data_IF_830642336576
#
_entry.id   IF_830642336576
#
_cell.length_a   1.000
_cell.length_b   1.000
_cell.length_c   1.000
_cell.angle_alpha   90.00
_cell.angle_beta   90.00
_cell.angle_gamma   90.00
#
_symmetry.space_group_name_H-M   'P 1'
#
loop_
_entity.id
_entity.type
_entity.pdbx_description
1 polymer ?
#
# COMPACT_ATOMS: atom_id res chain seq x y z
N UNK A 1 -44.88 -47.45 35.31
CA UNK A 1 -43.83 -47.77 33.97
C UNK A 1 -43.17 -46.23 33.32
N UNK A 2 -44.11 -45.52 33.26
CA UNK A 2 -43.76 -43.75 32.52
C UNK A 2 -42.67 -43.07 33.83
N UNK A 3 -42.97 -43.11 34.90
CA UNK A 3 -41.75 -42.46 35.40
C UNK A 3 -40.13 -42.80 35.03
N UNK A 4 -40.02 -44.11 35.51
CA UNK A 4 -38.53 -44.80 35.00
C UNK A 4 -37.83 -44.17 33.75
N UNK A 5 -38.52 -44.16 32.52
CA UNK A 5 -38.31 -43.69 31.57
C UNK A 5 -37.95 -42.04 31.51
N UNK A 6 -38.61 -41.52 31.99
CA UNK A 6 -38.22 -40.01 32.52
C UNK A 6 -37.14 -39.78 32.86
N UNK A 7 -36.58 -40.76 34.06
CA UNK A 7 -35.69 -40.54 34.66
C UNK A 7 -34.44 -40.85 33.79
N UNK A 8 -34.17 -42.18 33.42
CA UNK A 8 -33.64 -42.58 32.33
C UNK A 8 -33.53 -41.46 31.12
N UNK A 9 -34.51 -40.97 30.22
CA UNK A 9 -33.91 -39.75 29.54
C UNK A 9 -33.17 -38.61 30.17
N UNK A 10 -33.96 -38.24 31.58
CA UNK A 10 -33.11 -36.85 32.09
C UNK A 10 -31.65 -37.10 32.29
N UNK A 11 -31.22 -38.76 32.96
CA UNK A 11 -29.30 -39.01 32.96
C UNK A 11 -28.77 -39.23 31.55
N UNK A 12 -29.65 -39.54 30.78
CA UNK A 12 -28.93 -39.28 29.51
C UNK A 12 -28.75 -38.39 28.84
N UNK A 13 -29.68 -37.35 28.81
CA UNK A 13 -29.72 -35.72 28.50
C UNK A 13 -28.29 -34.90 29.80
N UNK A 14 -28.24 -35.31 30.89
CA UNK A 14 -27.06 -35.01 32.00
C UNK A 14 -25.57 -35.65 31.13
N UNK A 15 -25.36 -36.66 30.80
CA UNK A 15 -24.32 -37.35 30.15
C UNK A 15 -24.05 -36.90 29.02
N UNK A 16 -24.81 -36.72 28.20
CA UNK A 16 -24.42 -36.12 26.65
C UNK A 16 -24.12 -34.85 26.64
N UNK A 17 -24.29 -33.89 27.67
CA UNK A 17 -24.00 -32.43 28.16
C UNK A 17 -22.60 -32.31 28.78
N UNK A 18 -22.44 -33.69 30.35
CA UNK A 18 -21.05 -33.40 30.54
C UNK A 18 -20.23 -34.01 29.83
N UNK A 19 -20.52 -34.60 28.44
CA UNK A 19 -19.21 -34.68 27.38
C UNK A 19 -19.50 -33.88 27.16
N UNK A 20 -20.38 -32.79 26.72
CA UNK A 20 -20.24 -31.71 25.73
C UNK A 20 -19.64 -30.78 26.11
N UNK A 21 -19.32 -30.69 27.69
CA UNK A 21 -18.02 -29.57 27.70
C UNK A 21 -16.46 -29.93 27.79
N UNK A 22 -16.30 -31.52 27.53
CA UNK A 22 -15.02 -31.94 26.96
C UNK A 22 -14.70 -31.58 25.71
N UNK A 23 -15.63 -30.79 25.00
CA UNK A 23 -15.26 -30.75 23.41
C UNK A 23 -14.15 -29.67 23.98
N UNK A 24 -13.01 -30.18 23.27
CA UNK A 24 -11.92 -29.80 22.79
C UNK A 24 -11.68 -27.81 22.76
N UNK A 25 -11.23 -27.40 23.66
CA UNK A 25 -10.80 -26.47 23.71
C UNK A 25 -9.25 -26.30 22.56
N UNK A 26 -9.28 -25.94 22.03
CA UNK A 26 -8.35 -25.62 20.57
C UNK A 26 -8.14 -24.25 20.69
N UNK A 27 -6.92 -24.18 21.59
CA UNK A 27 -6.43 -22.77 21.59
C UNK A 27 -5.64 -22.67 20.50
N UNK A 28 -6.49 -21.91 19.68
CA UNK A 28 -6.06 -21.31 18.09
C UNK A 28 -5.16 -20.21 18.43
N UNK A 29 -3.64 -19.93 18.64
CA UNK A 29 -2.86 -18.88 19.06
C UNK A 29 -2.02 -18.40 17.44
N UNK A 30 -2.87 -17.10 16.80
CA UNK A 30 -2.80 -16.62 15.97
C UNK A 30 -1.59 -15.32 16.25
N UNK A 31 -0.85 -15.36 15.72
CA UNK A 31 0.41 -14.30 15.22
C UNK A 31 0.26 -13.83 14.03
N UNK A 32 0.76 -12.35 14.52
CA UNK A 32 0.97 -11.77 13.07
C UNK A 32 1.86 -10.98 13.38
N UNK A 33 3.27 -11.14 12.49
CA UNK A 33 4.22 -10.24 12.43
C UNK A 33 5.64 -10.99 11.92
N UNK A 34 6.40 -10.18 11.65
CA UNK A 34 7.30 -10.53 10.97
C UNK A 34 8.59 -11.39 11.35
N UNK A 35 8.54 -11.60 12.85
CA UNK A 35 9.08 -12.88 14.02
C UNK A 35 8.19 -13.46 14.42
N UNK A 36 7.77 -14.37 14.86
CA UNK A 36 7.39 -15.60 15.90
C UNK A 36 7.68 -14.99 17.20
N UNK A 37 6.34 -15.18 17.93
CA UNK A 37 6.80 -14.81 19.41
C UNK A 37 7.73 -15.85 19.90
N UNK A 38 8.32 -14.81 21.26
CA UNK A 38 9.81 -15.32 21.45
C UNK A 38 9.85 -17.01 22.30
N UNK A 39 8.74 -17.27 22.72
CA UNK A 39 8.01 -18.26 23.51
C UNK A 39 8.62 -19.53 22.42
N UNK A 40 7.54 -19.27 21.06
CA UNK A 40 7.78 -20.18 19.73
C UNK A 40 9.13 -20.48 19.32
N UNK A 41 10.07 -18.95 19.53
CA UNK A 41 11.69 -19.25 18.48
C UNK A 41 12.42 -19.92 19.50
N UNK A 42 11.70 -19.90 21.21
CA UNK A 42 12.95 -20.55 21.72
C UNK A 42 12.54 -22.03 21.87
N UNK A 43 11.08 -22.46 21.06
CA UNK A 43 10.82 -23.82 21.18
C UNK A 43 11.25 -24.23 19.55
N UNK A 44 11.51 -23.48 18.72
CA UNK A 44 12.56 -24.26 17.29
C UNK A 44 13.68 -24.20 17.71
N UNK A 45 14.42 -23.38 18.10
CA UNK A 45 15.75 -24.03 18.70
C UNK A 45 16.34 -25.30 19.45
N UNK A 46 15.32 -25.22 20.68
CA UNK A 46 15.14 -26.44 21.28
C UNK A 46 14.40 -27.47 20.54
N UNK A 47 14.32 -27.42 19.30
CA UNK A 47 14.21 -28.84 18.46
C UNK A 47 15.27 -28.83 17.53
N UNK A 48 15.67 -27.54 17.04
CA UNK A 48 16.86 -27.56 15.71
C UNK A 48 18.11 -26.72 16.73
N UNK A 49 18.75 -27.08 16.66
CA UNK A 49 20.36 -25.79 17.25
C UNK A 49 20.54 -24.77 16.05
N UNK A 50 20.36 -23.56 15.69
CA UNK A 50 20.47 -22.78 15.01
C UNK A 50 19.33 -22.69 14.48
N UNK A 51 18.06 -22.91 14.22
CA UNK A 51 16.60 -22.83 13.83
C UNK A 51 16.26 -21.09 14.34
N UNK A 52 16.33 -20.77 15.40
CA UNK A 52 15.73 -19.66 15.59
C UNK A 52 16.56 -18.43 15.04
N UNK A 53 17.98 -18.37 14.66
CA UNK A 53 18.66 -17.86 13.90
C UNK A 53 18.36 -17.39 12.40
N UNK A 54 18.21 -18.91 11.84
CA UNK A 54 17.71 -18.97 10.68
C UNK A 54 16.24 -18.34 10.43
N UNK A 55 15.58 -18.35 11.10
CA UNK A 55 14.14 -17.77 11.25
C UNK A 55 14.15 -16.11 11.36
N UNK A 56 15.22 -15.71 12.19
CA UNK A 56 15.54 -14.26 12.15
C UNK A 56 15.82 -13.63 11.08
N UNK A 57 16.98 -14.26 10.40
CA UNK A 57 17.95 -13.97 9.34
C UNK A 57 17.00 -14.18 8.36
N UNK A 58 16.17 -15.17 7.99
CA UNK A 58 15.02 -15.08 7.10
C UNK A 58 13.76 -13.84 7.04
N UNK A 59 13.58 -13.50 8.28
CA UNK A 59 12.87 -12.26 8.43
C UNK A 59 13.87 -10.54 8.24
N UNK A 60 15.08 -10.70 8.34
CA UNK A 60 15.86 -9.58 8.13
C UNK A 60 16.13 -9.73 6.54
N UNK A 61 16.13 -10.37 5.80
CA UNK A 61 16.34 -10.70 4.16
C UNK A 61 15.33 -10.14 4.18
N UNK A 62 13.95 -10.84 4.07
CA UNK A 62 12.46 -9.70 4.04
C UNK A 62 12.65 -8.46 4.22
N UNK A 63 12.80 -8.03 5.06
CA UNK A 63 12.90 -7.02 5.46
C UNK A 63 13.62 -6.15 4.34
N UNK A 64 14.67 -6.32 4.41
CA UNK A 64 15.74 -6.20 3.41
C UNK A 64 15.62 -6.04 2.07
N UNK A 65 15.40 -6.92 1.63
CA UNK A 65 14.43 -6.90 -0.06
C UNK A 65 13.23 -6.23 -0.25
N UNK A 66 12.59 -6.18 0.98
CA UNK A 66 11.45 -4.86 0.92
C UNK A 66 11.73 -3.96 0.95
N UNK A 67 12.61 -3.26 1.45
CA UNK A 67 13.54 -1.67 1.06
C UNK A 67 13.80 -1.66 0.74
N UNK A 68 14.49 -2.63 -0.09
CA UNK A 68 15.36 -2.24 -1.77
C UNK A 68 13.72 -2.08 -2.75
N UNK A 69 12.97 -2.95 -2.41
CA UNK A 69 12.00 -2.57 -4.10
C UNK A 69 11.54 -1.06 -3.29
N UNK A 70 11.40 -1.02 -2.10
CA UNK A 70 10.56 0.51 -1.92
C UNK A 70 11.40 1.29 -2.24
N UNK A 71 12.81 1.28 -2.53
CA UNK A 71 14.26 2.56 -3.05
C UNK A 71 14.26 2.47 -4.32
N UNK A 72 13.91 0.90 -5.14
CA UNK A 72 14.25 0.89 -6.54
C UNK A 72 12.76 1.47 -6.89
N UNK A 73 11.83 1.13 -6.36
CA UNK A 73 10.55 1.85 -6.96
C UNK A 73 10.44 3.39 -6.69
N UNK A 74 10.83 4.52 -5.84
CA UNK A 74 11.03 5.64 -5.78
C UNK A 74 12.09 6.13 -6.46
N UNK A 75 13.33 4.92 -6.47
CA UNK A 75 14.19 5.68 -7.66
C UNK A 75 13.84 5.86 -8.91
N UNK A 76 13.11 4.80 -9.66
CA UNK A 76 12.70 4.57 -10.34
C UNK A 76 11.38 5.79 -10.69
N UNK A 77 10.51 6.09 -9.96
CA UNK A 77 9.49 7.22 -10.38
C UNK A 77 10.30 8.43 -10.27
N UNK A 78 11.37 8.92 -9.60
CA UNK A 78 12.15 9.89 -9.32
C UNK A 78 13.26 10.28 -11.15
N UNK A 79 13.43 9.35 -11.77
CA UNK A 79 14.23 9.03 -12.72
C UNK A 79 13.63 9.37 -13.73
N UNK A 80 12.18 8.40 -14.03
CA UNK A 80 10.72 8.70 -15.27
C UNK A 80 10.46 10.27 -14.94
N UNK A 81 10.25 10.55 -13.78
CA UNK A 81 9.68 12.39 -13.38
C UNK A 81 10.80 13.56 -13.71
N UNK A 82 11.71 12.87 -13.71
CA UNK A 82 13.02 13.84 -14.40
C UNK A 82 13.48 13.59 -15.56
N UNK A 83 13.23 12.70 -16.26
CA UNK A 83 13.31 12.21 -18.04
C UNK A 83 11.71 12.86 -18.69
N UNK A 84 10.66 12.73 -18.07
CA UNK A 84 9.63 13.25 -18.79
C UNK A 84 9.87 15.04 -18.60
N UNK A 85 10.23 15.69 -17.22
CA UNK A 85 10.80 17.29 -17.29
C UNK A 85 11.81 17.58 -18.14
N UNK A 86 12.75 16.76 -18.47
CA UNK A 86 13.31 16.78 -19.27
C UNK A 86 12.80 17.17 -21.01
N UNK A 87 11.97 16.05 -21.32
CA UNK A 87 11.75 16.20 -22.25
C UNK A 87 10.15 17.06 -22.30
N UNK A 88 9.73 17.48 -21.96
CA UNK A 88 8.82 18.89 -21.51
C UNK A 88 9.66 19.98 -22.07
N UNK A 89 10.76 20.53 -20.99
CA UNK A 89 11.74 21.23 -21.43
C UNK A 89 12.37 21.55 -22.65
N UNK A 90 12.60 20.63 -23.07
CA UNK A 90 13.32 20.27 -24.71
C UNK A 90 12.24 20.84 -25.72
N UNK A 91 10.85 20.44 -25.59
CA UNK A 91 10.00 20.65 -26.14
C UNK A 91 9.50 22.00 -26.79
N UNK A 92 9.39 22.00 -25.23
CA UNK A 92 8.65 24.12 -24.87
C UNK A 92 9.91 25.21 -25.61
N UNK A 93 11.04 24.54 -25.19
CA UNK A 93 12.45 25.43 -25.88
C UNK A 93 11.96 25.55 -27.53
N UNK A 94 12.53 24.45 -27.96
CA UNK A 94 12.15 24.19 -29.34
C UNK A 94 11.02 25.16 -29.96
N UNK A 95 9.44 24.69 -29.30
CA UNK A 95 8.31 25.54 -29.98
C UNK A 95 8.83 27.23 -29.55
N UNK A 96 9.45 27.58 -28.46
CA UNK A 96 9.44 28.86 -28.39
C UNK A 96 10.50 29.47 -29.17
N UNK A 97 11.22 28.23 -29.61
CA UNK A 97 12.58 29.02 -30.45
C UNK A 97 11.89 29.04 -32.29
N UNK A 98 10.86 28.23 -32.59
CA UNK A 98 10.22 28.38 -33.61
C UNK A 98 9.23 29.21 -33.62
N UNK A 99 9.00 29.69 -32.74
CA UNK A 99 8.05 30.70 -32.34
C UNK A 99 8.12 32.28 -32.82
N UNK A 100 10.10 32.29 -32.18
CA UNK A 100 10.95 33.62 -32.31
C UNK A 100 10.90 33.95 -34.07
N UNK A 101 11.04 32.20 -34.41
CA UNK A 101 11.60 32.62 -35.85
C UNK A 101 10.63 32.70 -36.77
N UNK A 102 9.14 32.22 -36.43
CA UNK A 102 8.00 32.78 -37.07
C UNK A 102 7.56 34.28 -37.54
N UNK A 103 7.84 34.90 -35.54
CA UNK A 103 7.81 36.48 -35.58
C UNK A 103 8.80 36.97 -36.44
N UNK A 104 10.29 36.38 -36.26
CA UNK A 104 10.72 37.25 -37.71
C UNK A 104 10.28 37.22 -38.72
N UNK A 105 9.47 36.59 -39.29
CA UNK A 105 9.42 36.17 -41.07
C UNK A 105 7.59 36.85 -41.47
N UNK A 106 7.37 37.98 -40.33
CA UNK A 106 6.08 38.27 -40.46
C UNK A 106 5.02 37.40 -39.62
N UNK A 107 5.24 36.53 -39.62
CA UNK A 107 3.96 35.79 -38.98
C UNK A 107 3.64 35.88 -37.31
N UNK A 108 3.13 37.17 -36.71
CA UNK A 108 3.07 37.65 -35.69
C UNK A 108 2.18 36.90 -35.22
N UNK A 109 1.06 36.66 -35.54
CA UNK A 109 -0.13 35.62 -34.68
C UNK A 109 0.37 34.33 -33.93
N UNK A 110 0.95 33.68 -35.30
CA UNK A 110 1.50 32.11 -34.95
C UNK A 110 2.37 32.26 -34.39
N UNK A 111 3.69 33.60 -34.12
CA UNK A 111 4.52 33.38 -33.22
C UNK A 111 4.19 34.14 -32.15
N UNK A 112 2.84 34.61 -31.60
CA UNK A 112 2.75 35.10 -30.26
C UNK A 112 2.09 33.53 -29.39
N UNK A 113 0.91 32.89 -30.27
CA UNK A 113 0.58 32.15 -29.97
C UNK A 113 2.04 31.01 -29.13
N UNK A 114 2.76 30.23 -30.15
CA UNK A 114 3.93 29.96 -29.69
C UNK A 114 4.80 29.75 -28.71
N UNK A 115 5.00 31.56 -28.47
CA UNK A 115 5.39 31.73 -27.17
C UNK A 115 4.52 31.81 -26.16
N UNK A 116 3.50 32.43 -25.68
CA UNK A 116 2.62 32.50 -24.89
C UNK A 116 2.05 31.64 -24.54
N UNK A 117 1.56 30.78 -25.66
CA UNK A 117 0.44 29.59 -25.19
C UNK A 117 0.84 28.42 -23.98
N UNK A 118 2.37 27.84 -24.15
CA UNK A 118 2.60 27.02 -23.05
C UNK A 118 2.53 27.63 -21.91
N UNK A 119 3.00 29.23 -21.35
CA UNK A 119 3.19 30.11 -20.01
C UNK A 119 1.29 29.94 -19.78
N UNK A 120 0.27 29.69 -20.67
CA UNK A 120 -0.79 30.01 -20.17
C UNK A 120 -1.32 28.35 -20.16
N UNK A 121 -0.87 27.18 -20.81
CA UNK A 121 -0.94 26.01 -20.46
C UNK A 121 -0.89 25.77 -19.04
N UNK A 122 0.65 25.71 -19.08
CA UNK A 122 1.26 25.57 -17.69
C UNK A 122 0.66 26.24 -16.33
N UNK A 123 -0.20 27.59 -16.50
CA UNK A 123 -0.66 28.45 -15.38
C UNK A 123 -2.28 27.41 -15.16
N UNK A 124 -2.47 27.18 -16.09
CA UNK A 124 -3.86 26.01 -16.07
C UNK A 124 -4.02 24.99 -15.56
N UNK A 125 -2.54 23.99 -16.19
CA UNK A 125 -2.58 22.69 -15.60
C UNK A 125 -1.83 22.84 -14.06
N UNK A 126 -1.14 23.80 -13.58
CA UNK A 126 -1.30 24.25 -12.10
C UNK A 126 -2.32 24.20 -11.09
N UNK A 127 -3.61 25.54 -11.74
CA UNK A 127 -4.50 25.66 -10.75
C UNK A 127 -5.57 24.18 -11.29
N UNK A 128 -5.45 24.09 -12.11
CA UNK A 128 -6.28 22.38 -11.90
C UNK A 128 -5.97 21.36 -11.40
N UNK A 129 -4.24 21.36 -11.15
CA UNK A 129 -3.79 19.58 -10.25
C UNK A 129 -3.72 20.33 -8.96
N UNK A 130 -3.69 21.58 -8.79
CA UNK A 130 -3.62 22.24 -7.42
C UNK A 130 -5.24 21.84 -6.41
N UNK A 131 -6.31 22.18 -7.68
CA UNK A 131 -7.52 22.09 -6.99
C UNK A 131 -8.02 20.33 -6.92
N UNK A 132 -6.97 19.04 -7.70
CA UNK A 132 -7.40 18.16 -7.58
C UNK A 132 -6.85 17.81 -6.27
N UNK A 133 -5.25 17.97 -6.09
CA UNK A 133 -5.01 17.34 -4.86
C UNK A 133 -5.89 17.60 -3.83
N UNK A 134 -6.13 19.17 -3.47
CA UNK A 134 -7.29 19.85 -2.72
C UNK A 134 -8.58 18.71 -2.35
N UNK A 135 -9.03 18.07 -3.34
CA UNK A 135 -10.18 17.44 -3.53
C UNK A 135 -9.71 16.31 -3.31
N UNK A 136 -8.87 15.62 -3.02
CA UNK A 136 -8.54 14.03 -2.65
C UNK A 136 -7.91 14.60 -1.22
N UNK A 137 -7.53 15.67 -0.49
CA UNK A 137 -7.67 15.47 0.72
C UNK A 137 -8.72 15.48 1.76
N UNK A 138 -9.91 16.51 0.80
CA UNK A 138 -11.03 16.04 1.40
C UNK A 138 -11.50 15.50 1.53
N UNK A 139 -11.63 14.61 0.20
CA UNK A 139 -12.41 13.13 0.28
C UNK A 139 -11.93 12.24 1.41
N UNK A 140 -10.00 12.13 1.56
CA UNK A 140 -9.64 11.33 2.43
C UNK A 140 -9.93 11.74 3.67
N UNK A 141 -9.88 12.44 4.16
CA UNK A 141 -10.32 13.39 5.62
C UNK A 141 -12.04 13.14 5.95
N UNK A 142 -12.66 13.32 5.01
CA UNK A 142 -14.12 12.77 4.80
C UNK A 142 -14.48 11.22 5.38
N UNK A 143 -13.44 10.56 4.93
CA UNK A 143 -13.57 8.72 4.48
C UNK A 143 -13.41 8.77 6.03
N UNK A 144 -11.82 9.30 6.87
CA UNK A 144 -11.52 9.07 7.95
C UNK A 144 -12.37 9.70 8.92
N UNK A 145 -13.27 10.13 9.05
CA UNK A 145 -14.25 11.02 9.76
C UNK A 145 -15.63 10.17 9.99
N UNK A 146 -15.79 9.18 9.10
CA UNK A 146 -16.94 8.50 8.67
C UNK A 146 -16.64 7.43 9.43
N UNK A 147 -15.60 6.55 9.37
CA UNK A 147 -14.87 5.22 9.72
C UNK A 147 -14.65 5.49 11.36
#
# INVERSE_FOLDING_TARGET
MRKKRKEKSKAIQRRDKENLDERMTEISTSFSGPLPPPNLLQGYENILFGAADRIISMAEKQANHRQDLEKSVTQSNISNERMGMWMAFTLTVSLMGFGAYLILNDKNTAGYFAVFGPVVFHAANYIYNKRREEKVEEEENHSRKAS
#
